data_IF_087793072592
#
_entry.id   IF_087793072592
#
_cell.length_a   1.000
_cell.length_b   1.000
_cell.length_c   1.000
_cell.angle_alpha   90.00
_cell.angle_beta   90.00
_cell.angle_gamma   90.00
#
_symmetry.space_group_name_H-M   'P 1'
#
loop_
_entity.id
_entity.type
_entity.pdbx_description
1 polymer ?
#
# COMPACT_ATOMS: atom_id res chain seq x y z
N UNK A 1 6.84 2.29 8.36
CA UNK A 1 5.27 1.78 8.69
C UNK A 1 4.43 2.05 9.48
N UNK A 2 3.26 1.73 8.63
CA UNK A 2 1.82 2.40 9.44
C UNK A 2 1.31 1.23 10.27
N UNK A 3 1.89 1.99 12.04
CA UNK A 3 1.84 1.01 13.12
C UNK A 3 -0.05 1.06 13.90
N UNK A 4 -1.40 1.82 12.77
CA UNK A 4 -2.24 1.69 13.03
C UNK A 4 -3.02 0.22 12.75
N UNK A 5 -3.12 -0.06 11.72
CA UNK A 5 -3.25 -1.85 11.36
C UNK A 5 -2.62 -2.97 11.99
N UNK A 6 -0.92 -2.43 12.76
CA UNK A 6 -0.65 -3.03 13.40
C UNK A 6 -1.32 -3.82 14.96
N UNK A 7 -1.97 -2.59 15.20
CA UNK A 7 -2.83 -2.57 16.80
C UNK A 7 -4.35 -3.06 16.56
N UNK A 8 -4.71 -2.95 15.31
CA UNK A 8 -5.61 -3.43 14.70
C UNK A 8 -5.54 -5.32 14.96
N UNK A 9 -4.52 -5.69 14.85
CA UNK A 9 -4.32 -6.68 14.99
C UNK A 9 -4.56 -7.65 16.41
N UNK A 10 -4.04 -6.72 17.14
CA UNK A 10 -4.30 -7.08 18.65
C UNK A 10 -5.59 -6.28 19.46
N UNK A 11 -6.86 -5.88 18.42
CA UNK A 11 -7.41 -5.89 18.74
C UNK A 11 -8.03 -4.22 19.62
N UNK A 12 -6.55 -3.28 19.30
CA UNK A 12 -6.31 -2.12 19.96
C UNK A 12 -7.03 -0.95 18.91
N UNK A 13 -7.84 -0.27 19.24
CA UNK A 13 -8.64 0.65 18.43
C UNK A 13 -8.33 2.31 19.19
N UNK A 14 -7.53 2.39 17.96
CA UNK A 14 -7.17 4.43 17.94
C UNK A 14 -5.70 4.52 17.23
N UNK A 15 -6.37 6.29 16.87
CA UNK A 15 -5.01 6.49 15.70
C UNK A 15 -3.56 6.56 16.58
N UNK A 16 -2.44 5.87 15.84
CA UNK A 16 -1.31 6.13 15.89
C UNK A 16 -0.79 7.93 15.96
N UNK A 17 0.26 8.26 16.54
CA UNK A 17 0.64 7.71 17.89
C UNK A 17 -0.19 7.81 19.24
N UNK A 18 -1.53 8.66 18.99
CA UNK A 18 -2.10 9.03 20.15
C UNK A 18 -3.45 8.12 21.27
N UNK A 19 -3.28 6.23 20.36
CA UNK A 19 -3.43 5.29 21.20
C UNK A 19 -2.34 4.95 22.41
N UNK A 20 -1.16 5.70 22.14
CA UNK A 20 0.05 5.24 23.42
C UNK A 20 -0.57 5.55 24.53
N UNK A 21 -1.33 6.75 24.46
CA UNK A 21 -1.77 7.92 25.50
C UNK A 21 -3.02 7.79 26.04
N UNK A 22 -3.95 6.66 25.37
CA UNK A 22 -5.31 6.46 25.56
C UNK A 22 -5.59 6.17 27.21
N UNK A 23 -6.62 6.08 27.48
CA UNK A 23 -6.53 6.21 29.15
C UNK A 23 -7.20 4.58 29.44
N UNK A 24 -8.05 4.04 28.72
CA UNK A 24 -8.39 2.66 28.39
C UNK A 24 -6.85 1.58 27.84
N UNK A 25 -6.46 1.91 26.67
CA UNK A 25 -5.78 0.79 25.97
C UNK A 25 -4.64 1.26 25.50
N UNK A 26 -3.61 2.57 26.27
CA UNK A 26 -1.95 3.01 26.18
C UNK A 26 -1.48 2.40 26.51
N UNK A 27 -1.70 1.31 28.13
CA UNK A 27 -0.87 0.84 28.68
C UNK A 27 -0.03 -0.72 28.16
N UNK A 28 -1.47 -0.73 27.18
CA UNK A 28 -1.30 -2.86 26.72
C UNK A 28 -0.52 -1.99 24.82
N UNK A 29 -1.00 -0.66 24.44
CA UNK A 29 -0.45 -0.53 23.35
C UNK A 29 0.76 -0.17 23.26
N UNK A 30 0.98 0.65 24.29
CA UNK A 30 2.64 0.66 24.84
C UNK A 30 3.25 -0.73 24.58
N UNK A 31 2.99 -1.50 25.43
CA UNK A 31 3.91 -2.92 25.86
C UNK A 31 3.64 -3.19 24.17
N UNK A 32 2.84 -3.81 23.31
CA UNK A 32 2.29 -4.06 22.11
C UNK A 32 3.38 -3.45 21.41
N UNK A 33 3.62 -2.34 21.48
CA UNK A 33 4.43 -1.50 20.28
C UNK A 33 6.24 -2.03 21.07
N UNK A 34 6.54 -1.92 21.80
CA UNK A 34 7.84 -1.88 22.29
C UNK A 34 8.56 -3.83 21.71
N UNK A 35 7.34 -4.51 22.24
CA UNK A 35 7.48 -5.86 21.38
C UNK A 35 7.47 -5.76 19.93
N UNK A 36 6.75 -5.16 18.89
CA UNK A 36 6.78 -4.90 18.39
C UNK A 36 8.17 -4.35 17.63
N UNK A 37 9.26 -3.10 17.89
CA UNK A 37 9.82 -2.66 17.80
C UNK A 37 11.14 -3.57 17.85
N UNK A 38 11.08 -4.22 19.26
CA UNK A 38 11.90 -5.38 19.62
C UNK A 38 11.95 -6.90 18.72
N UNK A 39 10.86 -7.32 18.17
CA UNK A 39 10.66 -8.02 16.92
C UNK A 39 10.87 -7.35 15.77
N UNK A 40 10.77 -6.15 15.02
CA UNK A 40 11.19 -5.63 13.92
C UNK A 40 12.71 -5.73 13.81
N UNK A 41 13.69 -5.26 15.16
CA UNK A 41 14.86 -4.92 15.08
C UNK A 41 15.51 -6.83 14.85
N UNK A 42 14.79 -7.61 15.54
CA UNK A 42 15.50 -8.87 15.25
C UNK A 42 15.09 -9.73 13.89
N UNK A 43 14.15 -8.99 13.21
CA UNK A 43 13.82 -9.31 11.30
C UNK A 43 14.67 -8.58 10.90
N UNK A 44 14.99 -7.50 10.99
CA UNK A 44 16.76 -6.96 10.53
C UNK A 44 17.26 -6.89 10.55
N UNK A 45 18.33 -7.37 11.71
CA UNK A 45 19.00 -7.95 11.92
C UNK A 45 19.77 -9.20 11.84
N UNK A 46 18.64 -10.08 11.98
CA UNK A 46 18.55 -11.89 11.27
C UNK A 46 18.53 -12.11 10.12
N UNK A 47 18.27 -10.84 9.01
CA UNK A 47 17.36 -11.14 8.18
C UNK A 47 16.39 -12.20 7.73
N UNK A 48 15.72 -12.07 8.56
CA UNK A 48 14.91 -13.18 8.81
C UNK A 48 13.61 -13.41 7.54
N UNK A 49 13.68 -12.21 7.17
CA UNK A 49 12.40 -12.34 5.56
C UNK A 49 13.21 -11.42 4.33
N UNK A 50 13.15 -12.12 3.60
CA UNK A 50 13.77 -11.47 2.24
C UNK A 50 12.34 -10.38 1.29
N UNK A 51 12.74 -9.37 0.78
CA UNK A 51 12.17 -8.44 0.38
C UNK A 51 12.14 -8.44 -1.03
N UNK A 52 11.27 -9.03 -1.99
CA UNK A 52 10.75 -8.09 -3.33
C UNK A 52 10.08 -7.75 -4.72
N UNK A 53 10.59 -7.05 -5.41
CA UNK A 53 9.44 -6.43 -6.01
C UNK A 53 9.99 -6.44 -7.39
N UNK A 54 8.87 -6.35 -8.35
CA UNK A 54 9.07 -5.79 -10.01
C UNK A 54 7.86 -4.93 -10.13
N UNK A 55 7.98 -3.90 -11.05
CA UNK A 55 7.34 -2.93 -11.56
C UNK A 55 7.73 -3.12 -12.90
N UNK A 56 7.03 -2.64 -13.77
CA UNK A 56 6.60 -1.93 -15.28
C UNK A 56 5.72 -0.67 -15.39
N UNK A 57 6.41 -0.63 -16.95
CA UNK A 57 5.78 1.16 -17.70
C UNK A 57 5.14 0.98 -18.78
N UNK A 58 4.32 0.33 -19.05
CA UNK A 58 3.46 0.27 -20.06
C UNK A 58 2.86 1.62 -21.16
N UNK A 59 2.44 1.65 -22.28
CA UNK A 59 1.74 2.59 -23.03
C UNK A 59 0.28 2.19 -22.14
N UNK A 60 -0.40 2.89 -21.94
CA UNK A 60 -1.75 3.10 -21.73
C UNK A 60 -2.89 3.74 -22.03
N UNK A 61 -4.24 3.58 -22.12
CA UNK A 61 -5.08 5.07 -22.63
C UNK A 61 -6.44 4.50 -21.53
N UNK A 62 -6.56 5.38 -20.95
CA UNK A 62 -8.44 5.09 -20.62
C UNK A 62 -9.52 4.66 -21.74
N UNK A 63 -10.25 3.83 -21.37
CA UNK A 63 -11.60 3.67 -22.08
C UNK A 63 -12.87 3.42 -21.52
N UNK A 64 -13.70 3.78 -22.04
CA UNK A 64 -15.03 3.38 -21.99
C UNK A 64 -15.40 3.84 -20.09
N UNK A 65 -14.69 5.33 -19.99
CA UNK A 65 -14.95 5.78 -18.67
C UNK A 65 -14.18 5.60 -17.53
N UNK A 66 -13.79 4.01 -17.33
CA UNK A 66 -13.77 3.70 -15.79
C UNK A 66 -12.35 2.37 -16.56
N UNK A 67 -12.40 2.04 -17.55
CA UNK A 67 -11.49 1.22 -17.79
C UNK A 67 -9.81 1.71 -18.18
N UNK A 68 -8.81 0.71 -18.26
CA UNK A 68 -7.50 0.76 -19.21
C UNK A 68 -6.80 0.07 -19.62
N UNK A 69 -6.65 0.34 -21.35
CA UNK A 69 -6.09 -0.67 -22.31
C UNK A 69 -4.25 -0.63 -22.02
N UNK A 70 -4.31 -1.81 -22.07
CA UNK A 70 -2.54 -1.30 -21.75
C UNK A 70 -2.04 -2.27 -23.17
N UNK A 71 -0.89 -1.53 -23.95
CA UNK A 71 -0.46 -2.02 -25.27
C UNK A 71 0.84 -3.15 -25.19
N UNK A 72 0.80 -3.54 -26.30
CA UNK A 72 1.65 -4.49 -26.26
C UNK A 72 3.49 -3.48 -26.75
N UNK A 73 3.11 -2.74 -27.20
CA UNK A 73 4.52 -1.41 -27.87
C UNK A 73 3.66 0.10 -27.79
N UNK A 74 4.46 0.71 -27.95
CA UNK A 74 4.18 2.29 -28.23
C UNK A 74 3.39 2.61 -29.34
N UNK A 75 3.54 1.38 -30.53
CA UNK A 75 2.29 1.65 -32.06
C UNK A 75 1.16 1.29 -31.14
N UNK A 76 0.74 1.32 -30.13
CA UNK A 76 -0.73 1.14 -29.17
C UNK A 76 -1.49 0.42 -30.14
N UNK A 77 -1.49 -0.57 -31.25
CA UNK A 77 -1.95 -1.04 -32.24
C UNK A 77 -2.78 -2.12 -32.00
N UNK A 78 -1.93 -3.33 -30.83
CA UNK A 78 -2.39 -4.13 -29.91
C UNK A 78 -2.62 -4.35 -28.27
N UNK A 79 -3.89 -4.44 -28.16
CA UNK A 79 -4.10 -4.66 -26.67
C UNK A 79 -3.34 -5.89 -26.06
N UNK A 80 -2.63 -5.31 -24.74
CA UNK A 80 -2.08 -6.59 -24.47
C UNK A 80 -3.21 -7.10 -23.11
N UNK A 81 -3.46 -6.09 -22.59
CA UNK A 81 -4.32 -6.28 -21.26
C UNK A 81 -5.43 -5.15 -21.29
N UNK A 82 -6.62 -5.56 -20.79
CA UNK A 82 -7.70 -4.35 -20.35
C UNK A 82 -7.73 -4.66 -18.85
N UNK A 83 -7.35 -3.18 -18.08
CA UNK A 83 -8.04 -3.43 -16.96
C UNK A 83 -8.98 -2.67 -16.39
N UNK A 84 -10.05 -3.68 -15.88
CA UNK A 84 -11.73 -2.95 -15.70
C UNK A 84 -11.77 -2.28 -14.31
N UNK A 85 -11.97 -1.29 -14.30
CA UNK A 85 -11.99 -0.34 -13.01
C UNK A 85 -13.07 -0.53 -12.27
N UNK A 86 -13.59 0.02 -11.39
CA UNK A 86 -14.64 0.32 -10.55
C UNK A 86 -14.30 1.71 -9.83
N UNK A 87 -15.42 2.50 -10.42
CA UNK A 87 -15.57 3.58 -9.94
C UNK A 87 -15.99 3.90 -8.19
N UNK A 88 -15.94 5.15 -7.87
CA UNK A 88 -15.98 4.65 -6.55
C UNK A 88 -17.53 4.76 -6.02
N UNK A 89 -18.23 3.99 -5.29
CA UNK A 89 -19.57 4.24 -5.04
C UNK A 89 -20.14 4.50 -4.16
N UNK A 90 -19.40 5.31 -2.89
CA UNK A 90 -19.51 5.35 -1.78
C UNK A 90 -20.02 6.96 -1.95
N UNK A 91 -21.33 7.36 -1.26
CA UNK A 91 -22.62 8.54 -1.50
C UNK A 91 -21.10 9.85 -0.77
N UNK A 92 -21.77 11.08 -2.31
CA UNK A 92 -20.85 12.07 -1.77
C UNK A 92 -21.71 12.81 -1.19
N UNK A 93 -20.83 13.14 0.23
CA UNK A 93 -21.30 14.68 0.81
C UNK A 93 -21.07 15.84 -0.16
N UNK A 94 -22.01 16.93 -0.23
CA UNK A 94 -21.50 18.19 -0.52
C UNK A 94 -21.17 18.75 0.33
N UNK A 95 -19.96 19.69 -0.16
CA UNK A 95 -19.30 20.30 0.71
C UNK A 95 -19.37 21.84 -0.01
N UNK A 96 -19.90 23.14 0.93
CA UNK A 96 -19.64 24.32 0.22
C UNK A 96 -20.39 24.45 -0.81
N UNK A 97 -21.04 23.51 -1.28
CA UNK A 97 -22.12 23.63 -2.37
C UNK A 97 -21.35 22.82 -3.68
N UNK A 98 -20.60 21.98 -3.08
CA UNK A 98 -19.47 21.18 -4.31
C UNK A 98 -19.24 20.10 -3.80
N UNK A 99 -19.56 19.29 -4.95
CA UNK A 99 -20.15 18.15 -4.52
C UNK A 99 -18.54 17.11 -5.56
N UNK A 100 -17.85 16.52 -4.53
CA UNK A 100 -16.38 15.50 -5.29
C UNK A 100 -17.23 14.56 -6.17
N UNK A 101 -16.73 14.66 -7.52
CA UNK A 101 -17.01 13.67 -8.21
C UNK A 101 -16.48 11.96 -7.50
N UNK A 102 -16.97 10.88 -8.22
CA UNK A 102 -16.26 9.50 -8.00
C UNK A 102 -15.39 8.88 -8.50
N UNK A 103 -14.36 9.09 -8.10
CA UNK A 103 -13.04 8.82 -8.93
C UNK A 103 -13.22 7.05 -9.05
N UNK A 104 -12.48 7.24 -9.97
CA UNK A 104 -11.67 5.62 -10.61
C UNK A 104 -10.23 5.96 -11.06
N UNK A 105 -9.38 4.53 -10.97
CA UNK A 105 -8.27 4.78 -11.28
C UNK A 105 -7.98 5.35 -12.76
N UNK A 106 -8.62 4.91 -14.00
CA UNK A 106 -8.59 5.36 -15.24
C UNK A 106 -8.58 7.18 -15.18
N UNK A 107 -9.44 7.74 -14.36
CA UNK A 107 -9.16 9.55 -14.55
C UNK A 107 -7.99 10.01 -14.07
N UNK A 108 -6.99 9.43 -14.20
CA UNK A 108 -5.54 9.55 -14.06
C UNK A 108 -5.09 8.96 -15.28
N UNK A 109 -5.71 8.78 -16.45
CA UNK A 109 -4.90 7.93 -17.53
C UNK A 109 -5.67 8.59 -18.64
N UNK A 110 -4.46 9.39 -19.70
CA UNK A 110 -5.02 9.64 -20.36
C UNK A 110 -6.53 9.08 -21.59
N UNK A 111 -7.58 9.62 -21.35
CA UNK A 111 -8.74 9.39 -22.73
C UNK A 111 -7.83 8.58 -23.99
N UNK A 112 -8.11 7.36 -24.88
CA UNK A 112 -7.87 7.40 -25.88
C UNK A 112 -8.08 7.87 -27.12
N UNK A 113 -9.47 8.74 -26.77
CA UNK A 113 -10.48 9.61 -27.72
C UNK A 113 -9.64 10.76 -27.77
N UNK A 114 -8.45 11.48 -26.96
CA UNK A 114 -7.75 12.50 -27.01
C UNK A 114 -6.62 12.76 -27.53
N UNK A 115 -5.89 11.08 -27.63
CA UNK A 115 -4.70 11.39 -28.85
C UNK A 115 -3.76 11.19 -28.09
N UNK A 116 -3.62 11.61 -26.95
CA UNK A 116 -2.62 11.67 -26.05
C UNK A 116 -1.87 10.36 -25.71
N UNK A 117 -0.69 9.80 -25.79
CA UNK A 117 0.06 8.64 -25.41
C UNK A 117 0.16 9.00 -24.35
N UNK A 118 -0.21 7.61 -23.56
CA UNK A 118 -0.12 8.00 -21.80
C UNK A 118 0.35 6.48 -21.53
N UNK A 119 1.01 6.15 -20.03
CA UNK A 119 1.64 4.79 -19.68
C UNK A 119 1.23 4.79 -18.17
N UNK A 120 0.75 3.69 -18.01
CA UNK A 120 0.40 3.44 -16.67
C UNK A 120 1.42 2.85 -16.20
N UNK A 121 2.03 2.68 -14.91
CA UNK A 121 3.16 1.30 -14.15
C UNK A 121 2.09 0.56 -13.08
N UNK A 122 3.15 -0.58 -13.08
CA UNK A 122 2.09 -1.47 -12.40
C UNK A 122 3.79 -1.95 -11.54
N UNK A 123 3.29 -2.21 -10.47
CA UNK A 123 3.86 -2.79 -9.61
C UNK A 123 3.22 -4.18 -8.71
N UNK A 124 4.00 -5.20 -7.71
CA UNK A 124 4.43 -6.03 -7.39
C UNK A 124 4.92 -5.98 -6.29
N UNK A 125 4.75 -6.40 -5.02
CA UNK A 125 5.92 -6.59 -3.74
C UNK A 125 5.52 -7.50 -3.15
N UNK A 126 6.71 -8.20 -2.38
CA UNK A 126 6.53 -9.06 -1.51
C UNK A 126 7.48 -8.93 -0.15
N UNK A 127 7.25 -8.72 0.71
CA UNK A 127 8.43 -8.81 2.38
C UNK A 127 8.39 -10.34 3.19
N UNK A 128 7.17 -10.89 2.77
CA UNK A 128 7.52 -11.98 3.41
C UNK A 128 8.13 -13.40 2.86
N UNK A 129 8.63 -13.47 2.17
CA UNK A 129 9.60 -15.02 2.00
C UNK A 129 10.65 -15.31 2.89
N UNK A 130 9.95 -16.69 3.24
CA UNK A 130 11.01 -17.35 4.26
C UNK A 130 10.24 -17.14 5.51
N UNK A 131 9.00 -16.47 5.77
CA UNK A 131 7.81 -16.65 6.86
C UNK A 131 7.98 -17.57 7.19
N UNK A 132 7.69 -18.70 6.49
CA UNK A 132 6.97 -20.29 7.12
C UNK A 132 7.63 -21.27 7.96
N UNK A 133 8.79 -20.67 7.87
CA UNK A 133 10.25 -20.92 8.76
C UNK A 133 10.22 -20.45 9.62
N UNK A 134 10.49 -19.12 10.33
CA UNK A 134 10.54 -18.48 11.25
C UNK A 134 9.09 -18.68 11.95
N UNK A 135 8.01 -18.77 11.51
CA UNK A 135 6.47 -18.87 12.30
C UNK A 135 6.60 -20.48 12.60
N UNK A 136 7.15 -21.10 11.78
CA UNK A 136 6.81 -22.97 12.40
C UNK A 136 7.73 -22.84 13.78
N UNK A 137 9.08 -22.27 13.83
CA UNK A 137 9.58 -22.40 14.90
C UNK A 137 9.14 -21.96 16.34
N UNK A 138 8.11 -20.72 15.99
CA UNK A 138 7.42 -20.33 17.07
C UNK A 138 6.12 -21.12 17.68
N UNK A 139 5.66 -21.54 16.61
CA UNK A 139 4.11 -22.44 16.45
C UNK A 139 5.19 -23.59 17.43
N UNK A 140 5.92 -24.64 17.07
CA UNK A 140 6.88 -25.47 17.73
C UNK A 140 7.10 -25.24 19.10
N UNK A 141 6.99 -23.81 19.37
CA UNK A 141 7.78 -23.56 20.21
C UNK A 141 6.43 -23.44 21.74
N UNK A 142 5.14 -23.25 21.47
CA UNK A 142 3.73 -23.07 21.59
C UNK A 142 3.83 -21.59 22.23
N UNK A 143 4.83 -20.44 21.04
CA UNK A 143 4.66 -19.10 21.28
C UNK A 143 4.03 -18.60 20.82
N UNK A 144 2.59 -18.37 20.48
CA UNK A 144 1.66 -17.83 19.31
C UNK A 144 1.85 -16.54 19.62
N UNK A 145 2.01 -15.64 20.82
CA UNK A 145 2.32 -14.47 20.67
C UNK A 145 3.29 -13.61 19.41
N UNK A 146 4.83 -14.40 19.84
CA UNK A 146 5.44 -14.14 18.99
C UNK A 146 5.48 -14.91 17.33
N UNK A 147 4.49 -15.58 16.94
CA UNK A 147 3.95 -16.30 15.78
C UNK A 147 3.15 -15.08 15.41
N UNK A 148 2.26 -14.88 15.60
CA UNK A 148 1.38 -13.70 15.38
C UNK A 148 2.00 -12.21 15.36
N UNK A 149 2.82 -12.00 16.62
CA UNK A 149 3.47 -10.37 16.19
C UNK A 149 4.65 -10.73 14.38
N UNK A 150 5.42 -11.38 14.84
CA UNK A 150 6.06 -12.06 13.30
C UNK A 150 5.29 -12.06 12.08
N UNK A 151 4.00 -12.45 12.42
CA UNK A 151 3.24 -12.31 11.01
C UNK A 151 2.59 -10.52 10.70
N UNK A 152 2.30 -10.12 11.78
CA UNK A 152 1.88 -8.79 11.73
C UNK A 152 2.57 -7.97 10.82
N UNK A 153 4.21 -7.65 11.85
CA UNK A 153 5.26 -7.19 11.21
C UNK A 153 5.44 -7.46 9.46
N UNK A 154 5.63 -8.78 9.47
CA UNK A 154 5.90 -9.48 7.62
C UNK A 154 4.81 -8.25 7.01
N UNK A 155 3.76 -8.35 7.18
CA UNK A 155 1.97 -7.57 6.49
C UNK A 155 2.92 -6.22 6.48
N UNK A 156 2.66 -5.47 7.22
CA UNK A 156 3.20 -4.51 7.48
C UNK A 156 4.64 -3.94 6.72
N UNK A 157 5.21 -4.78 6.69
CA UNK A 157 6.64 -4.67 5.91
C UNK A 157 6.25 -4.38 4.67
N UNK A 158 5.54 -5.74 3.93
CA UNK A 158 5.37 -5.62 2.27
C UNK A 158 4.22 -4.44 1.90
N UNK A 159 3.44 -3.67 2.84
CA UNK A 159 2.83 -2.25 3.12
C UNK A 159 3.91 -1.16 2.65
N UNK A 160 4.54 -1.27 3.59
CA UNK A 160 6.18 -0.21 3.90
C UNK A 160 6.92 -0.18 2.03
N UNK A 161 6.96 -1.61 2.36
CA UNK A 161 7.55 -1.55 0.52
C UNK A 161 7.02 -1.55 -0.41
N UNK A 162 5.83 -1.30 -0.50
CA UNK A 162 4.69 -1.07 -1.74
C UNK A 162 5.40 0.86 -1.79
N UNK A 163 4.41 1.03 -0.69
CA UNK A 163 5.11 2.58 -0.40
C UNK A 163 6.88 2.90 -0.86
N UNK A 164 7.15 2.36 0.01
CA UNK A 164 9.07 2.77 -0.63
C UNK A 164 8.70 2.66 -2.15
N UNK A 165 8.32 1.54 -2.91
CA UNK A 165 8.82 1.43 -4.67
C UNK A 165 8.01 2.87 -4.48
N UNK A 166 6.84 2.52 -4.57
CA UNK A 166 6.35 3.41 -5.20
C UNK A 166 6.50 5.29 -5.09
N UNK A 167 6.92 5.49 -4.07
CA UNK A 167 7.63 6.64 -4.22
C UNK A 167 8.86 6.61 -5.05
N UNK A 168 10.50 5.38 -5.12
CA UNK A 168 11.05 5.26 -5.20
C UNK A 168 10.81 5.41 -7.51
N UNK A 169 9.27 5.04 -7.64
CA UNK A 169 8.95 4.72 -9.16
C UNK A 169 8.55 6.43 -9.13
N UNK A 170 8.13 6.89 -8.78
CA UNK A 170 7.66 8.66 -8.56
C UNK A 170 9.45 9.32 -8.84
N UNK A 171 9.84 9.10 -8.08
CA UNK A 171 10.70 9.68 -8.27
C UNK A 171 12.30 9.86 -9.32
N UNK A 172 12.52 8.59 -8.90
CA UNK A 172 13.56 7.93 -9.69
C UNK A 172 13.25 7.47 -10.91
N UNK A 173 12.48 5.95 -10.75
CA UNK A 173 12.12 5.41 -12.46
C UNK A 173 11.44 5.53 -13.28
N UNK A 174 10.68 6.94 -13.11
CA UNK A 174 9.98 7.38 -13.94
C UNK A 174 9.94 8.49 -13.97
N UNK A 175 10.32 9.48 -12.71
CA UNK A 175 10.57 10.73 -12.49
C UNK A 175 9.51 11.45 -13.09
N UNK A 176 8.23 11.42 -12.85
CA UNK A 176 7.21 12.38 -13.46
C UNK A 176 6.74 13.31 -12.32
N UNK A 177 7.23 12.82 -11.04
CA UNK A 177 7.11 13.51 -9.48
C UNK A 177 8.16 13.92 -8.55
N UNK A 178 8.45 15.01 -9.00
CA UNK A 178 10.13 15.76 -8.10
C UNK A 178 9.52 16.20 -6.94
N UNK A 179 8.62 16.39 -6.73
CA UNK A 179 7.54 16.94 -5.79
C UNK A 179 7.06 16.18 -4.45
N UNK A 180 7.42 15.98 -3.75
CA UNK A 180 6.75 15.29 -2.37
C UNK A 180 5.43 15.41 -2.22
N UNK A 181 4.97 16.37 -2.41
CA UNK A 181 3.61 17.14 -2.05
C UNK A 181 2.32 16.59 -2.92
N UNK A 182 2.56 15.12 -3.28
CA UNK A 182 1.22 14.60 -3.79
C UNK A 182 0.85 13.46 -3.13
N UNK A 183 0.02 13.57 -1.78
CA UNK A 183 -0.14 12.32 -0.81
C UNK A 183 -0.47 11.53 -1.35
N UNK A 184 -0.31 10.09 -1.61
CA UNK A 184 -0.85 8.82 -1.47
C UNK A 184 -2.27 8.76 -1.20
N UNK A 185 -2.97 7.97 -1.90
CA UNK A 185 -4.54 7.72 -1.49
C UNK A 185 -4.91 7.48 -0.35
N UNK A 186 -3.72 6.65 0.61
CA UNK A 186 -3.66 6.22 1.78
C UNK A 186 -3.11 7.14 2.79
N UNK A 187 -2.68 8.32 2.38
CA UNK A 187 -2.40 9.06 3.24
C UNK A 187 -3.39 10.17 3.32
N UNK A 188 -4.22 10.47 2.81
CA UNK A 188 -5.37 11.01 2.67
C UNK A 188 -6.61 10.70 3.76
N UNK A 189 -6.34 9.72 4.45
CA UNK A 189 -6.97 9.10 5.43
C UNK A 189 -6.66 9.42 6.62
N UNK A 190 -5.37 10.05 6.75
CA UNK A 190 -5.22 10.06 8.58
C UNK A 190 -5.10 11.66 8.60
N UNK A 191 -5.91 12.64 7.69
CA UNK A 191 -6.43 13.80 7.98
C UNK A 191 -7.86 14.27 8.51
N UNK A 192 -8.16 13.58 9.10
CA UNK A 192 -9.58 14.03 10.25
C UNK A 192 -9.63 13.64 11.64
#
# INVERSE_FOLDING_TARGET
IDWGPFFQTWDLAGPYPAILTDEIVGVEATRVFADGQAMLKKIIEGRWLTASGVMGLYPANSVNDDDIEFYTDDTRTEVAMTWYGLRQQAEKHTIDGVTRPSRCLADFVAPKSSGIADYAGMFAVTAGLGIEKKEKAFIDALDDYSAIMFKSLADRLAEAFAEALHHRVRTDLWGYCLLYTSPSPRDQRGSR
#
